data_IF_819235156292
#
_entry.id   IF_819235156292
#
_cell.length_a   1.000
_cell.length_b   1.000
_cell.length_c   1.000
_cell.angle_alpha   90.00
_cell.angle_beta   90.00
_cell.angle_gamma   90.00
#
_symmetry.space_group_name_H-M   'P 1'
#
loop_
_entity.id
_entity.type
_entity.pdbx_description
1 polymer ?
#
# COMPACT_ATOMS: atom_id res chain seq x y z
N UNK A 1 -3.69 -0.40 -10.35
CA UNK A 1 -2.04 -1.44 -9.64
C UNK A 1 -1.43 -1.61 -10.91
N UNK A 2 0.07 -1.46 -9.83
CA UNK A 2 1.39 -1.69 -10.76
C UNK A 2 2.10 -3.36 -10.60
N UNK A 3 2.32 -3.90 -12.06
CA UNK A 3 2.49 -5.47 -11.59
C UNK A 3 3.87 -5.14 -12.65
N UNK A 4 4.69 -6.00 -12.14
CA UNK A 4 5.63 -6.53 -12.87
C UNK A 4 6.68 -7.27 -12.43
N UNK A 5 8.08 -7.75 -13.11
CA UNK A 5 9.26 -8.77 -12.11
C UNK A 5 9.87 -7.63 -10.89
N UNK A 6 10.41 -8.75 -10.26
CA UNK A 6 11.54 -7.97 -9.35
C UNK A 6 12.45 -6.96 -10.10
N UNK A 7 12.97 -5.77 -9.78
CA UNK A 7 13.48 -4.99 -10.34
C UNK A 7 12.99 -4.11 -11.61
N UNK A 8 12.12 -4.42 -11.81
CA UNK A 8 10.89 -3.56 -12.74
C UNK A 8 11.14 -2.30 -12.65
N UNK A 9 11.46 -1.28 -11.30
CA UNK A 9 11.42 0.21 -10.72
C UNK A 9 10.11 0.40 -10.41
N UNK A 10 9.02 -1.00 -9.46
CA UNK A 10 8.03 -0.35 -8.97
C UNK A 10 8.18 -0.16 -7.76
N UNK A 11 9.06 -0.40 -6.65
CA UNK A 11 9.61 0.15 -5.33
C UNK A 11 9.90 2.08 -6.00
N UNK A 12 10.84 2.13 -6.64
CA UNK A 12 11.34 2.94 -7.41
C UNK A 12 10.23 3.99 -7.84
N UNK A 13 9.16 4.01 -8.59
CA UNK A 13 7.97 4.24 -9.08
C UNK A 13 7.37 5.32 -7.35
N UNK A 14 6.78 4.18 -6.65
CA UNK A 14 6.33 4.89 -5.43
C UNK A 14 7.52 5.79 -4.66
N UNK A 15 8.58 5.43 -4.67
CA UNK A 15 9.60 6.31 -3.86
C UNK A 15 9.37 7.41 -4.53
N UNK A 16 9.85 7.57 -5.59
CA UNK A 16 9.66 8.83 -6.73
C UNK A 16 8.13 9.73 -6.37
N UNK A 17 6.84 9.36 -6.65
CA UNK A 17 5.83 9.64 -5.86
C UNK A 17 5.67 10.33 -4.93
N UNK A 18 6.01 9.51 -3.39
CA UNK A 18 6.42 9.42 -2.37
C UNK A 18 7.64 11.21 -2.11
N UNK A 19 8.61 11.30 -3.40
CA UNK A 19 9.26 12.52 -3.03
C UNK A 19 10.72 12.12 -2.03
N UNK A 20 11.06 10.67 -2.02
CA UNK A 20 11.43 10.24 -1.19
C UNK A 20 12.95 10.08 -2.52
N UNK A 21 12.63 10.03 -3.54
CA UNK A 21 13.71 9.71 -4.49
C UNK A 21 13.78 11.34 -5.49
N UNK A 22 14.52 11.24 -6.18
CA UNK A 22 14.65 12.44 -7.38
C UNK A 22 13.78 11.76 -8.42
N UNK A 23 12.72 12.66 -9.09
CA UNK A 23 11.82 12.98 -10.10
C UNK A 23 11.69 13.40 -11.08
N UNK A 24 11.86 13.45 -12.43
CA UNK A 24 11.16 14.90 -13.11
C UNK A 24 10.38 14.17 -13.97
N UNK A 25 9.51 15.59 -14.50
CA UNK A 25 8.44 14.91 -15.44
C UNK A 25 7.00 15.55 -14.75
N UNK A 26 5.69 15.45 -14.59
CA UNK A 26 4.70 16.17 -14.31
C UNK A 26 3.93 14.77 -13.49
N UNK A 27 3.75 15.59 -11.81
CA UNK A 27 3.01 14.66 -10.77
C UNK A 27 1.70 15.45 -10.63
N UNK A 28 0.90 15.03 -10.63
CA UNK A 28 -0.64 15.60 -10.32
C UNK A 28 -1.54 14.65 -9.24
N UNK A 29 -1.85 15.57 -8.27
CA UNK A 29 -2.23 14.47 -7.21
C UNK A 29 -4.05 15.64 -7.21
N UNK A 30 -5.47 14.70 -6.95
CA UNK A 30 -6.63 15.39 -7.10
C UNK A 30 -6.76 16.84 -8.38
N UNK A 31 -6.29 16.67 -9.28
CA UNK A 31 -6.14 17.14 -10.62
C UNK A 31 -5.28 18.37 -10.40
N UNK A 32 -4.39 18.52 -9.10
CA UNK A 32 -3.47 19.43 -8.83
C UNK A 32 -2.10 19.26 -8.94
N UNK A 33 -1.28 20.20 -9.87
CA UNK A 33 0.01 19.65 -10.46
C UNK A 33 0.61 20.00 -8.64
N UNK A 34 2.29 19.05 -9.24
CA UNK A 34 2.66 19.35 -8.14
C UNK A 34 4.58 19.96 -8.55
N UNK A 35 4.91 21.10 -7.91
CA UNK A 35 6.15 22.11 -8.73
C UNK A 35 6.64 21.15 -8.02
N UNK A 36 6.89 20.96 -6.83
CA UNK A 36 8.31 20.21 -5.98
C UNK A 36 7.53 18.69 -5.32
N UNK A 37 7.56 17.52 -5.30
CA UNK A 37 7.67 16.56 -4.55
C UNK A 37 8.50 16.34 -3.05
N UNK A 38 7.91 16.51 -1.80
CA UNK A 38 8.94 16.40 -1.20
C UNK A 38 7.83 15.53 -0.11
N UNK A 39 8.29 14.24 1.03
CA UNK A 39 7.63 13.97 1.62
C UNK A 39 6.53 14.70 2.32
N UNK A 40 6.60 15.23 2.98
CA UNK A 40 6.00 16.39 3.74
C UNK A 40 4.90 17.06 2.73
N UNK A 41 4.85 16.94 1.82
CA UNK A 41 4.20 17.53 0.78
C UNK A 41 2.86 16.50 0.20
N UNK A 42 3.45 15.31 0.40
CA UNK A 42 2.48 14.23 -0.16
C UNK A 42 1.73 13.73 0.80
N UNK A 43 2.51 13.77 2.24
CA UNK A 43 1.81 13.44 3.42
C UNK A 43 0.47 14.79 3.88
N UNK A 44 0.88 15.78 3.66
CA UNK A 44 0.09 17.03 3.92
C UNK A 44 -1.25 16.82 2.20
N UNK A 45 -0.60 16.13 1.88
CA UNK A 45 -2.39 15.58 0.33
C UNK A 45 -2.98 14.66 1.28
N UNK A 46 -2.59 13.84 2.19
CA UNK A 46 -3.04 12.55 2.44
C UNK A 46 -2.37 11.86 1.97
N UNK A 47 -1.14 11.34 1.10
CA UNK A 47 -1.10 10.49 0.55
C UNK A 47 -0.27 9.84 1.72
N UNK A 48 -0.29 8.11 1.54
CA UNK A 48 0.81 7.72 2.86
C UNK A 48 1.13 6.48 1.72
N UNK A 49 2.61 5.80 2.25
CA UNK A 49 3.23 4.72 1.82
C UNK A 49 3.29 3.65 2.71
N UNK A 50 3.12 2.82 2.20
CA UNK A 50 3.34 1.26 3.13
C UNK A 50 4.53 0.77 2.19
N UNK A 51 5.77 0.63 3.03
CA UNK A 51 7.23 -0.06 1.85
C UNK A 51 6.89 -1.09 2.74
N UNK A 52 7.93 -2.05 1.39
CA UNK A 52 7.94 -3.50 1.35
C UNK A 52 8.27 -3.94 3.21
N UNK A 53 9.56 -3.19 3.55
CA UNK A 53 9.64 -3.72 4.99
C UNK A 53 9.04 -3.23 5.82
N UNK A 54 8.19 -2.72 5.63
CA UNK A 54 6.83 -2.50 6.81
C UNK A 54 7.12 -1.43 7.85
N UNK A 55 8.30 -1.18 8.50
CA UNK A 55 9.38 0.24 8.99
C UNK A 55 8.65 0.08 9.88
N UNK A 56 8.49 -1.25 10.96
CA UNK A 56 7.72 -0.62 12.13
C UNK A 56 9.06 -0.47 13.37
N UNK A 57 8.32 0.71 14.74
CA UNK A 57 9.48 0.25 15.45
C UNK A 57 8.98 -0.53 16.68
N UNK A 58 10.54 -1.60 16.04
CA UNK A 58 9.74 -3.18 16.71
C UNK A 58 9.89 -2.38 18.61
N UNK A 59 10.52 -1.58 19.25
CA UNK A 59 10.91 -1.72 20.73
C UNK A 59 9.57 -0.81 20.83
N UNK A 60 8.64 -0.59 20.18
CA UNK A 60 6.96 0.19 20.54
C UNK A 60 5.84 -0.86 20.75
N UNK A 61 4.99 -0.57 21.15
CA UNK A 61 4.02 -1.33 21.16
C UNK A 61 3.10 -1.33 20.36
N UNK A 62 2.02 -1.95 19.63
CA UNK A 62 1.11 -1.93 18.69
C UNK A 62 0.45 -0.33 18.39
N UNK A 63 -0.05 -0.35 19.58
CA UNK A 63 -0.85 1.40 19.86
C UNK A 63 0.22 2.61 19.63
N UNK A 64 1.37 2.52 20.40
CA UNK A 64 2.16 3.99 20.30
C UNK A 64 2.51 3.69 18.75
N UNK A 65 3.08 2.45 17.85
CA UNK A 65 3.08 2.36 16.39
C UNK A 65 1.97 3.17 15.50
N UNK A 66 0.53 2.52 16.36
CA UNK A 66 -0.71 3.19 15.43
C UNK A 66 -0.36 4.68 15.88
N UNK A 67 -0.43 5.18 17.09
CA UNK A 67 -0.54 6.50 17.66
C UNK A 67 0.48 7.56 16.61
N UNK A 68 2.14 7.16 16.02
CA UNK A 68 3.03 7.48 15.52
C UNK A 68 2.47 7.97 14.05
N UNK A 69 1.39 7.25 13.49
CA UNK A 69 0.82 7.14 12.34
C UNK A 69 -0.14 8.52 12.23
N UNK A 70 -0.76 8.95 13.64
CA UNK A 70 -1.59 9.87 13.51
C UNK A 70 -0.94 11.27 14.08
N UNK A 71 0.42 11.13 14.01
CA UNK A 71 1.54 12.76 14.26
C UNK A 71 1.40 13.76 13.51
N UNK A 72 1.15 13.52 11.46
CA UNK A 72 1.65 14.70 11.23
C UNK A 72 -0.36 15.18 11.26
N UNK A 73 -1.28 14.60 11.67
CA UNK A 73 -2.66 15.26 11.72
C UNK A 73 -2.81 15.95 13.02
N UNK A 74 -1.79 15.31 14.60
CA UNK A 74 -1.63 16.00 15.72
C UNK A 74 -1.20 17.37 15.08
N UNK A 75 -0.03 17.81 14.54
CA UNK A 75 0.31 18.49 14.66
C UNK A 75 -0.52 19.75 14.04
N UNK A 76 -1.54 19.27 13.01
CA UNK A 76 -2.41 20.27 12.67
C UNK A 76 -3.38 20.16 13.16
N UNK A 77 -3.47 20.32 14.85
CA UNK A 77 -4.43 20.47 16.07
C UNK A 77 -5.24 19.22 15.94
N UNK A 78 -5.54 18.44 15.25
CA UNK A 78 -6.62 17.23 15.15
C UNK A 78 -6.55 16.90 16.83
N UNK A 79 -7.50 16.29 17.59
CA UNK A 79 -7.40 15.43 18.83
C UNK A 79 -7.62 14.59 18.67
N UNK A 80 -8.75 13.23 17.73
CA UNK A 80 -8.98 12.38 17.61
C UNK A 80 -8.34 10.84 17.51
N UNK A 81 -6.90 11.07 17.88
CA UNK A 81 -5.92 9.77 17.70
C UNK A 81 -6.67 8.68 18.47
N UNK A 82 -7.48 8.41 19.23
CA UNK A 82 -8.18 7.87 19.92
C UNK A 82 -9.10 6.93 19.22
N UNK A 83 -10.22 7.84 18.66
CA UNK A 83 -11.21 7.69 18.24
C UNK A 83 -10.62 6.92 16.82
N UNK A 84 -9.94 6.85 15.94
CA UNK A 84 -8.96 6.69 14.78
C UNK A 84 -8.83 5.65 15.03
N UNK A 85 -7.72 5.18 16.32
CA UNK A 85 -7.17 4.39 16.66
C UNK A 85 -8.41 3.13 16.95
N UNK A 86 -9.34 3.46 17.45
CA UNK A 86 -10.86 2.54 17.92
C UNK A 86 -11.12 2.51 16.11
N UNK A 87 -11.40 3.20 14.70
CA UNK A 87 -11.66 3.22 13.68
C UNK A 87 -10.69 1.76 13.02
N UNK A 88 -9.30 1.81 12.99
CA UNK A 88 -8.21 1.06 12.95
C UNK A 88 -8.54 -0.66 13.68
N UNK A 89 -9.04 -0.20 14.75
CA UNK A 89 -8.61 -1.66 15.24
C UNK A 89 -10.08 -2.54 15.23
N UNK A 90 -11.04 -1.75 14.04
CA UNK A 90 -12.41 -2.18 13.67
C UNK A 90 -12.12 -2.77 12.59
N UNK A 91 -11.12 -2.41 11.32
CA UNK A 91 -10.18 -3.00 10.34
C UNK A 91 -9.39 -4.02 10.89
N UNK A 92 -8.76 -3.98 11.99
CA UNK A 92 -7.75 -5.10 12.46
C UNK A 92 -8.22 -5.43 13.93
N UNK A 93 -9.15 -6.32 14.26
CA UNK A 93 -9.35 -7.13 16.16
C UNK A 93 -8.56 -7.49 16.13
N UNK A 94 -7.38 -8.36 15.89
CA UNK A 94 -6.27 -8.74 15.93
C UNK A 94 -4.69 -7.90 16.81
N UNK A 95 -5.18 -6.83 15.92
CA UNK A 95 -4.11 -5.47 16.53
C UNK A 95 -5.15 -4.56 18.02
N UNK A 96 -6.14 -4.70 18.44
CA UNK A 96 -6.80 -4.80 19.44
C UNK A 96 -6.37 -5.50 20.53
N UNK A 97 -6.79 -7.11 20.70
CA UNK A 97 -5.94 -8.10 20.87
C UNK A 97 -4.74 -7.65 21.83
N UNK A 98 -4.07 -7.46 20.75
CA UNK A 98 -2.29 -7.41 21.06
C UNK A 98 -1.92 -5.81 21.18
N UNK A 99 -2.63 -4.84 21.56
CA UNK A 99 -2.28 -3.52 21.46
C UNK A 99 -1.18 -2.83 22.44
N UNK A 100 -0.91 -3.59 23.25
CA UNK A 100 0.36 -3.67 24.48
C UNK A 100 1.25 -4.55 24.18
N UNK A 101 1.24 -5.64 22.92
CA UNK A 101 2.42 -6.08 22.76
C UNK A 101 3.58 -5.52 21.89
N UNK A 102 4.61 -5.41 21.95
CA UNK A 102 5.83 -5.51 21.21
C UNK A 102 5.56 -5.05 19.73
N UNK A 103 5.88 -4.46 18.46
CA UNK A 103 6.07 -4.79 17.10
C UNK A 103 6.45 -5.98 16.77
N UNK A 104 7.82 -5.96 17.69
CA UNK A 104 8.57 -6.95 17.01
C UNK A 104 8.29 -8.41 17.42
N UNK A 105 7.58 -8.85 18.33
CA UNK A 105 7.36 -10.08 18.77
C UNK A 105 5.94 -10.59 17.86
N UNK A 106 5.05 -9.60 16.77
CA UNK A 106 4.29 -9.80 15.91
C UNK A 106 4.35 -10.63 14.89
N UNK A 107 3.63 -11.98 14.56
CA UNK A 107 3.42 -12.33 13.71
C UNK A 107 3.94 -11.66 11.80
N UNK A 108 4.80 -12.31 10.86
CA UNK A 108 4.26 -11.22 10.02
C UNK A 108 3.04 -10.63 9.09
N UNK A 109 2.11 -11.23 9.27
CA UNK A 109 0.80 -10.92 8.85
C UNK A 109 0.62 -9.89 10.27
N UNK A 110 0.16 -9.92 11.53
CA UNK A 110 0.32 -8.80 12.11
C UNK A 110 0.47 -8.02 12.22
N UNK A 111 2.38 -8.00 11.79
CA UNK A 111 3.18 -6.39 11.18
C UNK A 111 3.11 -6.04 10.05
N UNK A 112 2.30 -6.94 9.13
CA UNK A 112 1.62 -6.09 8.26
C UNK A 112 0.57 -5.27 8.13
N UNK A 113 -0.39 -6.07 8.66
CA UNK A 113 -1.66 -5.17 9.32
C UNK A 113 -1.43 -3.80 10.33
N UNK A 114 -0.34 -4.37 11.31
CA UNK A 114 0.23 -2.77 11.67
C UNK A 114 0.84 -1.82 10.78
N UNK A 115 1.10 -2.45 10.19
CA UNK A 115 2.12 -0.84 8.95
C UNK A 115 0.80 -0.61 8.27
N UNK A 116 -0.09 -1.10 7.45
CA UNK A 116 -1.42 -0.57 7.17
C UNK A 116 -1.98 0.12 8.25
N UNK A 117 -2.24 -0.01 9.37
CA UNK A 117 -3.16 0.33 10.40
C UNK A 117 -2.55 1.80 11.14
N UNK A 118 -1.39 1.55 10.55
CA UNK A 118 -0.49 2.99 10.96
C UNK A 118 -0.76 4.28 9.92
N UNK A 119 -0.83 3.57 8.81
CA UNK A 119 -1.13 4.33 7.84
C UNK A 119 -2.43 5.01 7.73
N UNK A 120 -3.35 4.23 7.88
CA UNK A 120 -4.50 4.41 8.02
C UNK A 120 -4.77 6.12 8.91
N UNK A 121 -3.99 5.69 10.16
CA UNK A 121 -4.05 6.35 11.75
C UNK A 121 -3.92 7.99 10.52
N UNK A 122 -2.98 8.59 9.66
CA UNK A 122 -2.73 9.11 9.05
C UNK A 122 -4.12 9.96 8.20
N UNK A 123 -5.45 9.13 7.93
CA UNK A 123 -6.50 9.56 7.21
C UNK A 123 -6.11 9.80 5.73
N UNK A 124 -5.06 8.71 4.85
CA UNK A 124 -4.81 9.16 3.47
C UNK A 124 -6.21 8.95 2.83
N UNK A 125 -5.82 9.75 1.90
CA UNK A 125 -6.72 10.14 0.72
C UNK A 125 -6.45 8.88 -0.57
N UNK A 126 -5.13 8.79 -0.34
CA UNK A 126 -4.64 7.63 -1.66
C UNK A 126 -3.28 7.17 -0.58
N UNK A 127 -3.61 5.98 -0.65
CA UNK A 127 -2.82 4.51 0.47
C UNK A 127 -2.04 4.13 -1.06
N UNK A 128 -1.31 4.04 -0.79
CA UNK A 128 0.20 3.70 -1.71
C UNK A 128 0.76 2.07 -0.78
N UNK A 129 0.95 1.01 -1.47
CA UNK A 129 1.02 -0.18 -0.82
C UNK A 129 2.43 -0.87 -1.58
N UNK A 130 3.83 -1.25 -1.13
CA UNK A 130 4.48 -1.83 -1.69
C UNK A 130 4.69 -3.40 -1.10
N UNK A 131 4.11 -3.85 -2.52
CA UNK A 131 4.33 -5.67 -2.40
C UNK A 131 4.14 -6.20 -0.90
N UNK A 132 2.53 -5.64 -0.45
CA UNK A 132 2.29 -5.81 0.87
C UNK A 132 1.92 -7.55 1.33
N UNK A 133 1.97 -8.64 0.12
CA UNK A 133 1.72 -10.03 0.29
C UNK A 133 2.76 -10.31 0.50
N UNK A 134 4.14 -9.66 0.12
CA UNK A 134 5.47 -10.43 -0.09
C UNK A 134 5.90 -11.22 1.52
N UNK A 135 6.20 -12.53 0.99
CA UNK A 135 6.55 -13.32 2.42
C UNK A 135 5.50 -13.80 3.46
N UNK A 136 4.27 -13.75 3.16
CA UNK A 136 2.94 -14.04 3.66
C UNK A 136 2.91 -15.05 3.42
N UNK A 137 2.18 -16.48 4.39
CA UNK A 137 1.40 -17.49 4.36
C UNK A 137 -0.01 -16.84 3.31
N UNK A 138 -0.70 -18.25 2.10
CA UNK A 138 -1.70 -17.66 1.56
C UNK A 138 -2.91 -17.17 2.15
N UNK A 139 -2.83 -17.67 3.07
CA UNK A 139 -4.19 -17.20 4.22
C UNK A 139 -4.48 -15.78 4.41
N UNK A 140 -3.13 -15.57 4.90
CA UNK A 140 -2.60 -14.06 5.25
C UNK A 140 -3.01 -13.41 4.05
N UNK A 141 -2.33 -13.66 3.24
CA UNK A 141 -2.12 -12.52 2.21
C UNK A 141 -4.02 -12.13 1.37
N UNK A 142 -4.74 -13.35 1.49
CA UNK A 142 -6.30 -13.24 1.05
C UNK A 142 -6.64 -12.34 2.03
N UNK A 143 -6.24 -12.26 3.38
CA UNK A 143 -6.94 -11.56 4.53
C UNK A 143 -6.04 -10.00 3.95
N UNK A 144 -5.02 -9.80 4.13
CA UNK A 144 -4.69 -8.48 3.35
C UNK A 144 -5.31 -7.51 2.25
N UNK A 145 -5.28 -8.63 1.09
CA UNK A 145 -6.25 -8.12 0.06
C UNK A 145 -7.79 -7.68 0.30
N UNK A 146 -8.37 -8.69 0.73
CA UNK A 146 -9.45 -8.42 1.59
C UNK A 146 -9.79 -7.00 1.96
N UNK A 147 -8.79 -6.67 2.75
CA UNK A 147 -8.47 -5.54 3.56
C UNK A 147 -8.39 -4.04 2.60
N UNK A 148 -7.83 -4.65 1.66
CA UNK A 148 -6.97 -3.43 0.72
C UNK A 148 -8.80 -3.03 -0.12
N UNK A 149 -8.98 -4.11 -0.20
CA UNK A 149 -10.87 -4.04 -1.33
C UNK A 149 -11.48 -2.92 -0.51
N UNK A 150 -11.62 -3.41 1.18
CA UNK A 150 -12.69 -2.58 1.70
C UNK A 150 -12.53 -1.09 2.08
N UNK A 151 -11.05 -1.31 2.12
CA UNK A 151 -10.64 0.27 2.11
C UNK A 151 -11.09 1.21 0.84
N UNK A 152 -10.95 0.77 -0.37
CA UNK A 152 -11.34 1.20 -1.34
C UNK A 152 -13.17 1.33 -1.28
N UNK A 153 -13.62 0.24 -0.64
CA UNK A 153 -15.09 0.70 -0.88
C UNK A 153 -15.80 1.78 0.47
N UNK A 154 -14.22 2.30 1.62
CA UNK A 154 -14.55 3.21 2.18
C UNK A 154 -14.21 4.47 1.65
N UNK A 155 -13.92 4.60 0.31
CA UNK A 155 -13.32 5.66 -0.46
C UNK A 155 -12.09 6.13 -0.59
N UNK A 156 -11.64 4.81 0.22
CA UNK A 156 -9.70 5.40 0.06
C UNK A 156 -9.25 5.04 -1.47
N UNK A 157 -8.27 6.10 -1.98
CA UNK A 157 -7.51 5.51 -3.20
C UNK A 157 -6.80 4.62 -3.19
N UNK A 158 -6.33 3.34 -3.77
CA UNK A 158 -5.15 2.52 -3.60
C UNK A 158 -4.73 2.47 -4.61
N UNK A 159 -2.99 2.71 -4.74
CA UNK A 159 -1.97 2.19 -5.17
C UNK A 159 -1.49 1.33 -4.89
N UNK A 160 -1.69 0.43 -5.40
CA UNK A 160 -1.59 -1.47 -4.98
C UNK A 160 -0.22 -1.60 -6.12
N UNK A 161 1.20 -1.85 -5.37
CA UNK A 161 2.30 -2.55 -6.31
C UNK A 161 1.96 -3.94 -5.83
N UNK A 162 2.23 -4.66 -6.64
CA UNK A 162 2.63 -6.52 -6.31
C UNK A 162 3.11 -7.21 -7.56
N UNK A 163 3.74 -8.10 -7.27
CA UNK A 163 3.86 -9.64 -8.13
C UNK A 163 3.23 -10.37 -8.21
N UNK A 164 2.07 -10.91 -7.35
CA UNK A 164 1.71 -11.56 -7.66
C UNK A 164 0.40 -10.53 -8.62
N UNK A 165 0.34 -10.57 -9.36
CA UNK A 165 -0.02 -10.46 -10.91
C UNK A 165 -1.88 -10.75 -10.89
N UNK A 166 -2.12 -11.68 -10.96
CA UNK A 166 -3.33 -12.44 -10.73
C UNK A 166 -4.41 -12.08 -9.62
N UNK A 167 -3.73 -11.83 -8.39
CA UNK A 167 -4.34 -10.75 -7.16
C UNK A 167 -4.79 -9.89 -7.03
N UNK A 168 -2.95 -8.87 -7.60
CA UNK A 168 -3.55 -7.59 -7.78
C UNK A 168 -4.38 -6.90 -9.18
N UNK A 169 -4.71 -7.74 -10.14
CA UNK A 169 -5.50 -7.29 -10.93
C UNK A 169 -7.12 -7.79 -10.56
N UNK A 170 -7.06 -8.66 -9.99
CA UNK A 170 -8.08 -9.25 -9.59
C UNK A 170 -9.17 -7.91 -8.50
N UNK A 171 -8.54 -7.71 -7.85
CA UNK A 171 -8.91 -6.31 -6.69
C UNK A 171 -9.10 -4.55 -7.78
N UNK A 172 -7.88 -4.88 -8.53
CA UNK A 172 -8.04 -3.55 -9.06
C UNK A 172 -8.96 -3.02 -10.27
N UNK A 173 -9.28 -1.84 -10.41
CA UNK A 173 -10.05 -1.04 -11.58
C UNK A 173 -9.23 -1.11 -12.31
N UNK A 174 -7.95 -0.44 -12.61
CA UNK A 174 -6.58 -0.11 -13.79
C UNK A 174 -5.46 -0.92 -13.55
N UNK A 175 -4.97 -0.87 -14.19
CA UNK A 175 -3.96 -1.82 -13.89
C UNK A 175 -2.45 -1.52 -14.98
N UNK A 176 -0.98 -1.35 -14.53
CA UNK A 176 0.17 -0.92 -15.35
C UNK A 176 0.86 -2.16 -15.58
N UNK A 177 1.60 -2.95 -16.49
CA UNK A 177 2.94 -3.62 -16.17
C UNK A 177 4.00 -3.00 -16.54
N UNK A 178 4.70 -2.53 -15.80
CA UNK A 178 5.99 -2.43 -15.62
C UNK A 178 7.02 -3.27 -15.87
N UNK A 179 7.89 -2.76 -16.78
CA UNK A 179 9.14 -3.50 -17.28
C UNK A 179 10.16 -2.61 -17.54
N UNK A 180 11.62 -2.95 -16.93
CA UNK A 180 12.60 -2.47 -16.88
C UNK A 180 12.60 -0.89 -16.93
N UNK A 181 11.66 -0.56 -16.03
CA UNK A 181 11.64 1.11 -15.86
C UNK A 181 10.76 1.57 -16.55
N UNK A 182 9.75 1.14 -17.93
CA UNK A 182 8.79 1.62 -18.59
C UNK A 182 7.35 0.97 -18.24
N UNK A 183 6.08 1.84 -18.33
CA UNK A 183 4.62 1.12 -18.64
C UNK A 183 4.63 0.86 -19.90
N UNK A 184 5.17 -1.12 -19.85
CA UNK A 184 5.13 -2.03 -21.39
C UNK A 184 3.49 -1.75 -21.45
N UNK A 185 2.54 -2.26 -20.76
CA UNK A 185 1.29 -2.03 -20.81
C UNK A 185 0.11 -1.52 -20.07
N UNK A 186 -1.03 -0.95 -20.20
CA UNK A 186 -1.78 -0.70 -19.18
C UNK A 186 -3.27 -0.55 -19.90
N UNK A 187 -4.17 -0.48 -18.35
CA UNK A 187 -5.60 -0.45 -19.57
C UNK A 187 -6.81 -0.77 -17.85
N UNK A 188 -7.95 -1.49 -18.39
CA UNK A 188 -8.66 -1.83 -17.54
C UNK A 188 -8.49 -3.51 -16.74
N UNK A 189 -8.27 -3.44 -15.55
CA UNK A 189 -7.22 -4.60 -14.54
C UNK A 189 -8.54 -6.00 -15.27
N UNK A 190 -9.75 -5.62 -15.68
CA UNK A 190 -10.51 -6.89 -16.13
C UNK A 190 -9.99 -7.59 -17.24
N UNK A 191 -9.34 -6.73 -18.71
CA UNK A 191 -8.78 -6.48 -19.96
C UNK A 191 -7.42 -7.24 -19.69
N UNK A 192 -6.78 -6.61 -18.83
CA UNK A 192 -5.34 -6.82 -18.69
C UNK A 192 -5.12 -8.12 -17.67
N UNK A 193 -5.83 -8.57 -17.21
CA UNK A 193 -6.21 -10.03 -16.95
C UNK A 193 -6.83 -11.06 -17.67
N UNK A 194 -6.97 -10.99 -19.00
CA UNK A 194 -7.14 -11.46 -20.03
C UNK A 194 -6.02 -11.38 -21.42
N UNK A 195 -5.28 -10.65 -20.90
CA UNK A 195 -3.91 -10.07 -21.95
C UNK A 195 -3.56 -11.24 -22.07
N UNK A 196 -3.38 -12.44 -23.39
CA UNK A 196 -2.15 -12.98 -23.18
C UNK A 196 -0.97 -12.94 -23.07
N UNK A 197 -0.31 -11.67 -23.39
CA UNK A 197 1.15 -11.83 -23.15
C UNK A 197 1.21 -11.34 -21.19
N UNK A 198 0.16 -10.59 -20.80
CA UNK A 198 0.28 -10.75 -19.01
C UNK A 198 0.02 -11.99 -18.58
N UNK A 199 -0.90 -12.98 -19.31
CA UNK A 199 -0.93 -14.10 -18.65
C UNK A 199 0.09 -15.31 -18.73
N UNK A 200 1.00 -14.88 -19.73
CA UNK A 200 1.98 -15.84 -19.97
C UNK A 200 3.08 -15.48 -19.43
N UNK A 201 3.36 -14.29 -19.38
CA UNK A 201 4.67 -13.58 -18.31
C UNK A 201 4.53 -13.44 -16.77
N UNK A 202 3.17 -13.47 -16.22
CA UNK A 202 2.84 -12.88 -14.91
C UNK A 202 1.71 -13.62 -14.55
N UNK A 203 0.78 -14.14 -15.29
CA UNK A 203 -0.24 -15.25 -14.27
C UNK A 203 -0.08 -16.90 -13.79
N UNK A 204 0.70 -17.35 -14.70
CA UNK A 204 1.27 -18.42 -14.85
C UNK A 204 0.73 -19.06 -15.52
N UNK A 205 -0.09 -18.93 -16.68
CA UNK A 205 -0.88 -19.92 -17.89
C UNK A 205 0.20 -19.99 -19.04
N UNK A 206 1.57 -19.89 -18.72
CA UNK A 206 2.80 -20.45 -19.64
C UNK A 206 2.45 -21.90 -20.04
N UNK A 207 2.24 -22.07 -20.88
CA UNK A 207 2.65 -23.35 -22.12
C UNK A 207 2.04 -24.58 -21.07
N UNK A 208 0.58 -25.28 -21.55
CA UNK A 208 0.44 -26.67 -21.29
C UNK A 208 1.20 -26.75 -22.41
N UNK A 209 2.09 -27.70 -22.56
CA UNK A 209 2.64 -28.78 -23.26
C UNK A 209 2.18 -30.05 -23.46
#
# INVERSE_FOLDING_TARGET
>A
TVIGPNGAGKTTLLGAIMGLLPSSGRLVVDGQPLARTTVEAMVARGVALVPEKRELFGEMSVEDNLLLGGFAQWLRGRRDQRARMQEVFEIFPRLRERRAQLAATLSGGERQMLAIGRALMARPRLLMLDEPSLGLAPLIVREVLRTVARLRDMGVAVLLVEQNARAALQLADRGYVLEMGAVAIEGAAAELARDPRVAAAYLGLGAAH
#
